data_IF_498850164291
#
_entry.id   IF_498850164291
#
_cell.length_a   1.000
_cell.length_b   1.000
_cell.length_c   1.000
_cell.angle_alpha   90.00
_cell.angle_beta   90.00
_cell.angle_gamma   90.00
#
_symmetry.space_group_name_H-M   'P 1'
#
loop_
_entity.id
_entity.type
_entity.pdbx_description
1 polymer ?
#
# COMPACT_ATOMS: atom_id res chain seq x y z
N UNK A 1 24.68 1.22 -13.95
CA UNK A 1 24.03 2.18 -14.23
C UNK A 1 22.37 1.60 -14.12
N UNK A 2 21.93 1.85 -12.80
CA UNK A 2 20.90 1.43 -12.22
C UNK A 2 19.70 1.86 -13.04
N UNK A 3 18.81 1.25 -14.23
CA UNK A 3 17.92 1.38 -15.04
C UNK A 3 16.59 1.72 -14.21
N UNK A 4 16.11 3.35 -14.41
CA UNK A 4 15.08 3.55 -13.21
C UNK A 4 13.88 3.00 -13.61
N UNK A 5 13.56 1.96 -13.54
CA UNK A 5 12.40 1.15 -13.97
C UNK A 5 11.09 2.00 -12.85
N UNK A 6 10.84 2.93 -13.32
CA UNK A 6 9.17 4.21 -13.17
C UNK A 6 8.12 3.33 -13.44
N UNK A 7 7.39 3.66 -12.62
CA UNK A 7 6.04 2.62 -12.71
C UNK A 7 5.42 4.04 -13.62
N UNK A 8 4.73 3.30 -15.00
CA UNK A 8 3.94 4.34 -15.94
C UNK A 8 2.65 5.11 -15.80
N UNK A 9 2.83 6.09 -15.80
CA UNK A 9 1.21 6.67 -15.34
C UNK A 9 -0.28 5.86 -15.76
N UNK A 10 -0.07 5.17 -16.57
CA UNK A 10 -1.54 4.14 -16.62
C UNK A 10 -1.39 3.13 -15.60
N UNK A 11 -0.41 2.19 -15.64
CA UNK A 11 -0.41 1.30 -14.03
C UNK A 11 -0.63 2.18 -12.98
N UNK A 12 -0.16 3.70 -12.71
CA UNK A 12 -0.31 3.91 -11.24
C UNK A 12 -1.86 4.27 -11.58
N UNK A 13 -2.08 4.79 -12.27
CA UNK A 13 -3.50 5.19 -12.72
C UNK A 13 -4.83 3.96 -11.68
N UNK A 14 -4.10 2.97 -12.64
CA UNK A 14 -5.27 1.45 -12.79
C UNK A 14 -5.21 1.33 -10.97
N UNK A 15 -4.04 1.25 -10.58
CA UNK A 15 -3.61 1.33 -9.43
C UNK A 15 -4.51 1.82 -8.02
N UNK A 16 -4.10 3.16 -8.63
CA UNK A 16 -5.06 4.54 -7.30
C UNK A 16 -6.48 4.08 -7.23
N UNK A 17 -7.00 3.57 -8.67
CA UNK A 17 -8.23 2.92 -9.03
C UNK A 17 -8.91 1.91 -8.46
N UNK A 18 -7.49 1.43 -7.98
CA UNK A 18 -8.52 0.07 -7.47
C UNK A 18 -8.24 -0.31 -6.02
N UNK A 19 -7.02 0.68 -5.57
CA UNK A 19 -6.83 1.66 -3.88
C UNK A 19 -7.89 1.74 -3.16
N UNK A 20 -8.65 2.61 -4.27
CA UNK A 20 -9.41 3.99 -3.69
C UNK A 20 -10.46 3.65 -2.43
N UNK A 21 -10.96 2.58 -3.25
CA UNK A 21 -12.07 2.17 -2.51
C UNK A 21 -12.17 0.99 -1.48
N UNK A 22 -10.76 0.72 -1.09
CA UNK A 22 -9.75 -0.37 0.01
C UNK A 22 -9.35 1.25 0.81
N UNK A 23 -8.64 2.10 0.07
CA UNK A 23 -8.80 3.33 1.33
C UNK A 23 -9.49 3.67 2.35
N UNK A 24 -11.12 3.99 1.35
CA UNK A 24 -12.07 4.13 1.95
C UNK A 24 -12.61 3.88 3.37
N UNK A 25 -12.01 2.20 3.06
CA UNK A 25 -12.97 1.04 4.18
C UNK A 25 -11.60 0.84 5.07
N UNK A 26 -10.49 1.64 5.17
CA UNK A 26 -9.14 1.07 6.22
C UNK A 26 -10.00 1.91 7.12
N UNK A 27 -9.63 0.92 8.59
CA UNK A 27 -9.56 1.47 9.72
C UNK A 27 -8.69 2.55 10.14
N UNK A 28 -9.38 3.30 11.49
CA UNK A 28 -8.11 4.46 11.67
C UNK A 28 -7.36 3.75 12.85
N UNK A 29 -5.82 4.07 12.52
CA UNK A 29 -4.84 3.08 13.51
C UNK A 29 -4.98 4.17 15.01
N UNK A 30 -5.05 2.84 15.66
CA UNK A 30 -5.53 2.28 17.01
C UNK A 30 -4.62 3.19 17.95
N UNK A 31 -3.54 3.67 17.53
CA UNK A 31 -2.62 4.59 18.70
C UNK A 31 -2.53 6.12 17.42
N UNK A 32 -2.97 6.53 16.62
CA UNK A 32 -2.64 7.47 15.99
C UNK A 32 -4.42 7.78 15.99
N UNK A 33 -5.27 7.19 16.35
CA UNK A 33 -6.74 7.57 16.37
C UNK A 33 -7.11 8.10 14.81
N UNK A 34 -6.39 7.93 13.73
CA UNK A 34 -6.80 8.58 12.49
C UNK A 34 -6.52 7.82 11.24
N UNK A 35 -6.94 8.21 10.10
CA UNK A 35 -6.80 7.56 8.99
C UNK A 35 -5.84 7.96 8.06
N UNK A 36 -5.27 9.26 8.06
CA UNK A 36 -5.07 10.24 7.38
C UNK A 36 -3.21 9.19 7.08
N UNK A 37 -2.72 9.04 7.99
CA UNK A 37 -1.32 8.05 7.93
C UNK A 37 -1.61 6.27 7.36
N UNK A 38 -2.75 5.85 7.06
CA UNK A 38 -3.16 4.52 7.03
C UNK A 38 -3.12 4.12 5.36
N UNK A 39 -2.55 3.67 4.86
CA UNK A 39 -2.31 2.96 3.89
C UNK A 39 -2.85 1.47 3.19
N UNK A 40 -3.27 0.96 2.35
CA UNK A 40 -3.82 -0.48 1.94
C UNK A 40 -2.79 -1.78 2.12
N UNK A 41 -3.11 -2.50 2.96
CA UNK A 41 -2.04 -3.49 3.01
C UNK A 41 -2.73 -4.49 1.71
N UNK A 42 -1.21 -5.37 1.02
CA UNK A 42 -1.55 -6.34 -0.20
C UNK A 42 -0.83 -7.37 0.35
N UNK A 43 -1.55 -8.05 0.27
CA UNK A 43 -1.36 -10.19 0.49
C UNK A 43 -0.80 -10.21 -0.77
N UNK A 44 -0.14 -11.33 -0.27
CA UNK A 44 0.69 -12.39 -2.04
C UNK A 44 2.15 -11.84 -2.54
N UNK A 45 2.16 -12.64 -3.93
CA UNK A 45 3.73 -12.10 -4.33
C UNK A 45 3.16 -11.27 -4.97
N UNK A 46 4.24 -10.09 -4.74
CA UNK A 46 3.85 -8.77 -5.33
C UNK A 46 4.17 -9.05 -7.53
N UNK A 47 3.33 -7.95 -8.17
CA UNK A 47 4.22 -8.16 -9.46
C UNK A 47 5.17 -6.73 -9.18
N UNK A 48 6.31 -6.46 -10.31
CA UNK A 48 7.03 -6.32 -9.78
C UNK A 48 6.66 -4.47 -10.22
N UNK A 49 5.73 -4.24 -11.03
CA UNK A 49 5.15 -2.72 -10.56
C UNK A 49 4.19 -2.66 -9.64
N UNK A 50 3.57 -3.30 -9.09
CA UNK A 50 2.95 -3.18 -7.12
C UNK A 50 4.54 -2.94 -6.28
N UNK A 51 5.01 -4.34 -6.62
CA UNK A 51 6.52 -4.04 -5.90
C UNK A 51 6.78 -2.43 -5.80
N UNK A 52 6.89 -1.66 -7.02
CA UNK A 52 7.48 -0.08 -7.32
C UNK A 52 6.47 0.65 -6.39
N UNK A 53 5.31 0.31 -6.65
CA UNK A 53 4.30 1.19 -6.02
C UNK A 53 3.90 0.72 -4.92
N UNK A 54 4.71 -0.24 -4.20
CA UNK A 54 4.63 -0.09 -2.19
C UNK A 54 5.94 0.57 -1.81
N UNK A 55 6.80 0.97 -3.15
CA UNK A 55 8.21 1.27 -2.54
C UNK A 55 8.32 2.66 -2.45
N UNK A 56 6.86 3.18 -3.26
CA UNK A 56 6.37 4.61 -3.41
C UNK A 56 5.67 5.35 -2.04
N UNK A 57 5.44 4.35 -1.15
CA UNK A 57 4.38 4.26 -0.31
C UNK A 57 3.19 4.44 -0.14
N UNK A 58 2.30 3.49 -1.55
CA UNK A 58 1.23 4.01 -1.75
C UNK A 58 0.20 2.75 -1.05
N UNK A 59 1.26 1.63 -0.98
CA UNK A 59 0.51 0.59 -0.01
C UNK A 59 1.67 -0.30 0.72
N UNK A 60 1.34 -1.23 1.37
CA UNK A 60 2.15 -1.62 2.23
C UNK A 60 2.69 -3.35 1.84
N UNK A 61 3.37 -4.10 1.52
CA UNK A 61 3.05 -6.01 1.38
C UNK A 61 2.99 -6.62 2.57
N UNK A 62 2.52 -7.40 3.35
CA UNK A 62 1.97 -8.11 3.76
C UNK A 62 2.77 -9.67 3.86
N UNK A 63 3.04 -9.76 2.84
CA UNK A 63 4.03 -10.96 2.53
C UNK A 63 2.67 -11.99 2.25
N UNK A 64 2.68 -13.23 2.48
CA UNK A 64 2.08 -14.52 1.61
C UNK A 64 1.13 -14.94 3.26
N UNK A 65 1.18 -14.59 4.32
CA UNK A 65 0.85 -15.49 5.29
C UNK A 65 -0.50 -15.01 6.11
N UNK A 66 -0.75 -13.26 6.29
CA UNK A 66 -1.03 -13.05 7.05
C UNK A 66 -1.73 -11.80 6.53
N UNK A 67 -3.22 -11.73 6.49
CA UNK A 67 -3.94 -10.53 6.18
C UNK A 67 -4.07 -9.46 7.19
N UNK A 68 -4.22 -8.27 6.47
CA UNK A 68 -4.32 -7.19 7.17
C UNK A 68 -4.64 -6.42 6.31
N UNK A 69 -5.60 -5.19 7.33
CA UNK A 69 -6.31 -4.68 6.77
C UNK A 69 -5.76 -3.08 5.91
N UNK A 70 -5.12 -2.37 6.90
CA UNK A 70 -3.62 -1.46 6.23
C UNK A 70 -2.44 -1.50 7.16
N UNK A 71 -1.85 -0.47 6.98
CA UNK A 71 -0.47 -0.36 7.49
C UNK A 71 -0.32 1.17 7.69
N UNK A 72 -0.20 1.56 9.13
CA UNK A 72 -0.31 3.12 9.45
C UNK A 72 1.46 3.22 8.88
N UNK A 73 1.64 4.48 8.54
CA UNK A 73 2.59 5.23 7.79
C UNK A 73 3.56 5.28 9.22
N UNK A 74 3.29 6.32 10.13
CA UNK A 74 3.20 7.00 11.25
C UNK A 74 3.80 5.91 12.32
N UNK A 75 3.28 4.94 12.93
CA UNK A 75 3.26 3.83 13.43
C UNK A 75 4.02 2.43 13.07
N UNK A 76 4.63 2.45 11.80
CA UNK A 76 4.91 1.55 11.64
C UNK A 76 4.81 0.13 11.64
N UNK A 77 3.17 0.09 11.50
CA UNK A 77 2.36 -1.05 12.09
C UNK A 77 1.71 -1.67 11.04
N UNK A 78 1.27 -2.86 11.22
CA UNK A 78 -0.05 -3.57 10.65
C UNK A 78 -1.30 -3.32 11.34
N UNK A 79 -1.98 -2.72 10.70
CA UNK A 79 -3.92 -2.56 11.42
C UNK A 79 -4.85 -3.25 10.93
#
# INVERSE_FOLDING_TARGET
>A
MASNHELSDTKRKEFDDHFKTVRDKLPACPKCKTKADVIPSVQGKPTNDLLLYATEGHVQLSGCCHRYDGWCKKCEQFI
#
